data_IF_247010774778
#
_entry.id   IF_247010774778
#
_cell.length_a   1.000
_cell.length_b   1.000
_cell.length_c   1.000
_cell.angle_alpha   90.00
_cell.angle_beta   90.00
_cell.angle_gamma   90.00
#
_symmetry.space_group_name_H-M   'P 1'
#
loop_
_entity.id
_entity.type
_entity.pdbx_description
1 polymer ?
#
# COMPACT_ATOMS: atom_id res chain seq x y z
N UNK A 1 25.76 33.26 0.97
CA UNK A 1 24.70 32.59 0.63
C UNK A 1 25.00 31.18 -0.60
N UNK A 2 26.22 31.20 -1.29
CA UNK A 2 27.30 30.80 -2.15
C UNK A 2 27.49 29.37 -1.66
N UNK A 3 28.68 29.53 -0.10
CA UNK A 3 28.74 27.95 0.57
C UNK A 3 27.87 27.09 0.81
N UNK A 4 26.23 27.82 1.39
CA UNK A 4 25.08 27.25 1.75
C UNK A 4 24.48 26.61 0.47
N UNK A 5 24.41 26.72 -1.02
CA UNK A 5 24.02 26.40 -2.13
C UNK A 5 25.12 25.01 -2.33
N UNK A 6 26.09 24.86 -2.07
CA UNK A 6 27.54 24.38 -2.18
C UNK A 6 27.20 23.35 -1.16
N UNK A 7 27.03 23.54 0.12
CA UNK A 7 26.71 22.74 1.09
C UNK A 7 25.14 21.81 0.58
N UNK A 8 24.27 22.35 0.20
CA UNK A 8 23.39 21.50 -0.40
C UNK A 8 23.31 20.58 -1.52
N UNK A 9 23.97 21.08 -2.26
CA UNK A 9 24.55 19.79 -3.36
C UNK A 9 25.16 19.10 -3.09
N UNK A 10 26.57 19.15 -2.28
CA UNK A 10 26.94 18.43 -1.90
C UNK A 10 26.44 17.01 -1.06
N UNK A 11 25.46 17.63 -0.45
CA UNK A 11 24.54 16.27 0.56
C UNK A 11 23.65 15.95 0.20
N UNK A 12 23.45 16.43 -1.25
CA UNK A 12 22.53 16.11 -1.86
C UNK A 12 23.21 14.85 -2.89
N UNK A 13 23.95 15.25 -3.49
CA UNK A 13 25.33 14.04 -3.74
C UNK A 13 25.56 12.73 -2.58
N UNK A 14 26.08 13.52 -1.83
CA UNK A 14 26.20 12.17 -0.81
C UNK A 14 24.92 11.18 -0.62
N UNK A 15 24.03 12.12 -0.09
CA UNK A 15 22.68 11.10 0.38
C UNK A 15 22.42 10.50 -0.71
N UNK A 16 22.20 10.77 -2.60
CA UNK A 16 22.28 10.15 -3.42
C UNK A 16 23.20 9.09 -3.74
N UNK A 17 24.08 9.09 -3.58
CA UNK A 17 24.92 7.78 -3.19
C UNK A 17 24.72 6.80 -2.63
N UNK A 18 24.42 7.32 -0.97
CA UNK A 18 24.19 6.16 0.00
C UNK A 18 22.72 5.94 -0.75
N UNK A 19 21.44 6.36 -1.10
CA UNK A 19 20.59 5.75 -1.72
C UNK A 19 21.01 4.53 -2.45
N UNK A 20 21.19 4.57 -3.58
CA UNK A 20 22.05 4.18 -4.27
C UNK A 20 22.83 2.73 -3.85
N UNK A 21 23.25 2.99 -3.03
CA UNK A 21 23.78 1.91 -2.60
C UNK A 21 23.41 0.68 -1.51
N UNK A 22 21.88 1.65 -1.31
CA UNK A 22 21.48 0.52 -0.13
C UNK A 22 20.14 0.32 -0.73
N UNK A 23 19.75 0.49 -2.37
CA UNK A 23 19.08 0.28 -3.59
C UNK A 23 19.40 -1.16 -4.24
N UNK A 24 20.68 -1.80 -4.41
CA UNK A 24 21.05 -2.40 -4.62
C UNK A 24 21.03 -3.73 -3.95
N UNK A 25 19.93 -3.78 -3.15
CA UNK A 25 19.76 -4.72 -1.82
C UNK A 25 19.10 -5.95 -2.22
N UNK A 26 19.27 -7.23 -2.59
CA UNK A 26 18.44 -8.46 -3.20
C UNK A 26 16.77 -8.20 -2.33
N UNK A 27 15.77 -8.69 -3.04
CA UNK A 27 14.53 -8.33 -2.17
C UNK A 27 14.34 -9.56 -1.28
N UNK A 28 14.13 -9.90 0.00
CA UNK A 28 13.72 -10.96 0.99
C UNK A 28 12.74 -11.78 0.46
N UNK A 29 11.64 -10.88 -0.70
CA UNK A 29 10.81 -12.15 -1.56
C UNK A 29 10.81 -11.64 -2.99
N UNK A 30 10.09 -12.66 -3.29
CA UNK A 30 9.93 -13.39 -5.19
C UNK A 30 8.75 -13.17 -4.88
N UNK A 31 8.77 -11.58 -5.62
CA UNK A 31 7.12 -11.36 -5.82
C UNK A 31 6.57 -11.39 -7.35
N UNK A 32 5.60 -12.38 -7.64
CA UNK A 32 4.98 -12.03 -9.27
C UNK A 32 3.80 -12.02 -9.69
N UNK A 33 3.61 -11.55 -10.46
CA UNK A 33 2.40 -11.47 -10.88
C UNK A 33 2.26 -11.29 -12.96
N UNK A 34 0.98 -12.06 -12.99
CA UNK A 34 0.71 -12.21 -14.63
C UNK A 34 0.51 -10.66 -15.37
N UNK A 35 -0.14 -9.76 -14.23
CA UNK A 35 -0.66 -8.98 -15.42
C UNK A 35 -1.53 -7.76 -13.78
N UNK A 36 -1.60 -6.36 -13.58
CA UNK A 36 -1.75 -5.47 -13.06
C UNK A 36 -3.08 -5.81 -12.31
N UNK A 37 -3.31 -4.99 -11.47
CA UNK A 37 -4.66 -5.48 -10.80
C UNK A 37 -5.79 -4.48 -12.07
N UNK A 38 -6.73 -5.26 -12.74
CA UNK A 38 -7.43 -4.73 -13.03
C UNK A 38 -9.27 -3.67 -11.84
N UNK A 39 -8.85 -2.57 -11.47
CA UNK A 39 -9.63 -1.85 -10.80
C UNK A 39 -10.51 -0.36 -11.70
N UNK A 40 -11.45 0.00 -11.18
CA UNK A 40 -12.18 0.98 -11.60
C UNK A 40 -12.31 1.94 -9.91
N UNK A 41 -12.35 3.49 -10.63
CA UNK A 41 -12.57 4.43 -9.77
C UNK A 41 -13.83 4.32 -8.70
N UNK A 42 -14.50 4.48 -7.95
CA UNK A 42 -15.60 4.64 -6.98
C UNK A 42 -15.98 6.55 -7.24
N UNK A 43 -17.07 6.50 -7.40
CA UNK A 43 -18.14 7.92 -7.42
C UNK A 43 -17.68 8.16 -5.63
N UNK A 44 -17.42 9.28 -5.84
CA UNK A 44 -17.59 10.24 -4.09
C UNK A 44 -18.44 10.97 -4.18
N UNK A 45 -19.82 10.73 -3.46
CA UNK A 45 -21.01 11.23 -3.47
C UNK A 45 -21.15 13.02 -2.50
N UNK A 46 -20.77 13.95 -3.58
CA UNK A 46 -20.51 15.29 -3.09
C UNK A 46 -21.96 16.38 -3.94
N UNK A 47 -22.73 15.51 -4.15
CA UNK A 47 -24.23 16.63 -4.79
C UNK A 47 -25.01 16.47 -3.37
N UNK A 48 -25.36 18.00 -3.36
CA UNK A 48 -26.18 18.12 -1.62
C UNK A 48 -25.45 18.08 -0.38
N UNK A 49 -24.31 17.94 -0.47
CA UNK A 49 -23.58 17.84 1.27
C UNK A 49 -23.50 18.77 1.80
N UNK A 50 -23.95 20.32 0.78
CA UNK A 50 -23.61 21.64 1.50
C UNK A 50 -22.47 22.23 1.60
N UNK A 51 -21.87 23.52 1.59
CA UNK A 51 -20.80 24.02 1.24
C UNK A 51 -19.48 23.63 2.36
N UNK A 52 -19.98 24.12 3.62
CA UNK A 52 -18.38 23.27 4.47
C UNK A 52 -18.34 21.99 4.46
N UNK A 53 -19.06 21.37 4.51
CA UNK A 53 -19.13 19.79 4.55
C UNK A 53 -18.36 19.13 2.80
N UNK A 54 -18.76 20.23 1.71
CA UNK A 54 -18.14 20.15 0.65
C UNK A 54 -16.81 20.54 0.55
N UNK A 55 -16.39 21.14 1.26
CA UNK A 55 -14.60 21.83 1.81
C UNK A 55 -14.08 20.76 2.29
N UNK A 56 -14.80 20.40 3.49
CA UNK A 56 -14.16 19.45 4.27
C UNK A 56 -13.75 18.11 3.26
N UNK A 57 -14.70 17.38 2.93
CA UNK A 57 -14.47 16.46 2.07
C UNK A 57 -13.42 16.63 0.70
N UNK A 58 -13.44 17.96 0.04
CA UNK A 58 -12.35 17.69 -0.87
C UNK A 58 -10.98 17.59 -0.15
N UNK A 59 -10.89 18.04 1.09
CA UNK A 59 -9.67 18.47 1.58
C UNK A 59 -9.61 16.87 1.76
N UNK A 60 -10.06 16.46 2.72
CA UNK A 60 -9.87 14.93 3.60
C UNK A 60 -10.10 13.73 2.54
N UNK A 61 -11.33 13.84 1.70
CA UNK A 61 -11.73 12.55 1.25
C UNK A 61 -10.79 11.77 0.09
N UNK A 62 -10.65 10.38 0.45
CA UNK A 62 -9.69 9.67 -1.07
C UNK A 62 -10.74 9.25 -1.53
N UNK A 63 -10.17 9.20 -3.05
CA UNK A 63 -10.42 8.40 -4.04
C UNK A 63 -10.89 6.32 -3.37
N UNK A 64 -11.87 5.98 -3.65
CA UNK A 64 -11.99 4.36 -3.21
C UNK A 64 -11.68 3.68 -4.46
N UNK A 65 -11.52 2.50 -4.51
CA UNK A 65 -11.35 1.77 -5.79
C UNK A 65 -12.07 0.50 -5.71
N UNK A 66 -12.39 -0.27 -6.72
CA UNK A 66 -12.89 -1.51 -6.75
C UNK A 66 -11.89 -2.42 -7.96
N UNK A 67 -11.90 -3.41 -7.21
CA UNK A 67 -11.32 -4.72 -8.14
C UNK A 67 -12.00 -4.64 -8.70
N UNK A 68 -12.13 -4.65 -10.07
CA UNK A 68 -13.08 -5.53 -11.20
C UNK A 68 -12.98 -6.73 -11.32
N UNK A 69 -12.02 -7.32 -11.74
CA UNK A 69 -11.59 -8.96 -12.05
C UNK A 69 -10.58 -9.62 -11.02
N UNK A 70 -11.12 -11.26 -10.52
CA UNK A 70 -9.89 -11.39 -9.31
C UNK A 70 -8.49 -11.21 -9.96
N UNK A 71 -7.74 -10.74 -9.14
CA UNK A 71 -6.30 -10.47 -9.55
C UNK A 71 -5.34 -11.77 -8.52
N UNK A 72 -4.70 -12.35 -9.23
CA UNK A 72 -3.91 -13.42 -8.98
C UNK A 72 -2.10 -13.07 -8.41
N UNK A 73 -1.56 -13.07 -7.69
CA UNK A 73 0.13 -12.87 -7.64
C UNK A 73 0.34 -13.98 -6.75
N UNK A 74 1.84 -14.11 -6.99
CA UNK A 74 2.33 -14.51 -5.95
C UNK A 74 3.78 -14.64 -4.69
N UNK A 75 3.65 -14.64 -3.95
CA UNK A 75 4.90 -14.43 -2.94
C UNK A 75 5.71 -15.40 -2.70
N UNK A 76 6.87 -15.79 -2.90
CA UNK A 76 7.64 -17.31 -2.81
C UNK A 76 6.84 -18.53 -3.75
N UNK A 77 6.43 -19.22 -2.78
CA UNK A 77 6.09 -20.31 -3.54
C UNK A 77 4.27 -20.48 -3.09
N UNK A 78 3.76 -19.35 -2.52
CA UNK A 78 2.58 -19.09 -2.51
C UNK A 78 1.73 -18.59 -3.43
N UNK A 79 0.57 -18.83 -3.98
CA UNK A 79 -0.31 -18.16 -5.17
C UNK A 79 -1.51 -17.80 -4.16
N UNK A 80 -1.59 -16.34 -4.18
CA UNK A 80 -3.07 -15.67 -3.85
C UNK A 80 -3.59 -14.92 -4.32
N UNK A 81 -4.78 -14.53 -4.11
CA UNK A 81 -5.99 -14.29 -5.29
C UNK A 81 -6.47 -13.13 -4.23
N UNK A 82 -6.80 -11.49 -4.58
CA UNK A 82 -7.13 -9.99 -3.97
C UNK A 82 -9.23 -10.49 -5.31
N UNK A 83 -10.08 -10.90 -4.23
CA UNK A 83 -11.05 -11.15 -5.46
C UNK A 83 -11.57 -10.40 -5.85
N UNK A 84 -12.42 -10.16 -6.91
CA UNK A 84 -13.42 -8.93 -7.62
C UNK A 84 -14.63 -8.51 -6.72
N UNK A 85 -14.77 -7.29 -6.50
CA UNK A 85 -15.72 -6.41 -5.75
C UNK A 85 -14.88 -6.26 -4.63
N UNK A 86 -13.44 -6.36 -3.96
CA UNK A 86 -12.59 -5.66 -3.13
C UNK A 86 -12.48 -4.29 -3.28
N UNK A 87 -12.92 -3.35 -2.42
CA UNK A 87 -12.43 -2.11 -2.18
C UNK A 87 -11.73 -1.69 -1.51
N UNK A 88 -10.73 -0.70 -1.75
CA UNK A 88 -9.97 0.13 -1.49
C UNK A 88 -9.85 1.05 -1.48
N UNK A 89 -8.69 1.88 -0.59
CA UNK A 89 -8.19 3.30 -0.58
C UNK A 89 -7.06 3.46 -1.28
N UNK A 90 -6.39 3.06 -1.44
CA UNK A 90 -4.69 3.17 -1.73
C UNK A 90 -4.03 2.81 -0.81
N UNK A 91 -2.85 2.27 -0.70
CA UNK A 91 -1.99 2.47 0.50
C UNK A 91 -2.03 3.51 1.10
N UNK A 92 -2.56 3.15 2.44
CA UNK A 92 -2.74 3.89 3.33
C UNK A 92 -1.57 4.67 4.00
N UNK A 93 -1.12 5.21 2.88
CA UNK A 93 -0.07 6.83 3.24
C UNK A 93 -0.62 7.79 4.03
N UNK A 94 -0.06 7.98 5.13
CA UNK A 94 0.11 9.31 5.48
C UNK A 94 -0.55 10.78 4.67
N UNK A 95 -1.12 11.60 4.80
CA UNK A 95 -1.82 12.59 3.62
C UNK A 95 -0.23 13.35 3.19
N UNK A 96 0.29 13.29 4.12
CA UNK A 96 1.41 14.15 4.19
C UNK A 96 2.66 13.55 3.00
N UNK A 97 3.08 11.97 2.85
CA UNK A 97 3.31 11.43 1.88
C UNK A 97 3.01 11.16 1.20
N UNK A 98 1.34 11.27 0.73
CA UNK A 98 0.82 10.88 -1.01
C UNK A 98 1.39 11.97 -2.11
N UNK A 99 1.83 12.85 -1.60
CA UNK A 99 2.37 14.18 -2.56
C UNK A 99 3.79 13.48 -3.57
N UNK A 100 4.42 12.75 -2.44
CA UNK A 100 6.13 12.39 -2.73
C UNK A 100 5.52 10.64 -3.16
N UNK A 101 4.85 9.60 -2.38
CA UNK A 101 4.60 8.35 -2.69
C UNK A 101 2.90 8.03 -2.90
N UNK A 102 2.85 8.39 -4.38
CA UNK A 102 1.44 8.22 -5.10
C UNK A 102 1.10 6.32 -4.48
N UNK A 103 -0.20 6.34 -3.94
CA UNK A 103 -0.81 5.20 -3.62
C UNK A 103 -1.34 3.92 -4.91
N UNK A 104 -0.92 5.26 -5.97
CA UNK A 104 -1.37 4.00 -7.22
C UNK A 104 -0.10 3.97 -8.35
N UNK A 105 0.86 4.20 -7.46
CA UNK A 105 2.23 4.35 -8.35
C UNK A 105 2.83 3.17 -7.84
N UNK A 106 4.35 3.27 -7.69
CA UNK A 106 5.02 2.58 -7.51
C UNK A 106 4.77 1.52 -6.61
N UNK A 107 3.71 1.28 -5.57
CA UNK A 107 3.81 1.01 -4.17
C UNK A 107 2.02 0.78 -4.56
N UNK A 108 1.67 0.62 -5.29
CA UNK A 108 0.03 0.12 -6.09
C UNK A 108 0.15 -1.52 -5.49
N UNK A 109 1.56 -2.30 -5.99
CA UNK A 109 1.22 -3.66 -5.32
C UNK A 109 1.58 -4.41 -4.12
N UNK A 110 2.57 -4.17 -3.32
CA UNK A 110 2.25 -3.55 -2.09
C UNK A 110 1.25 -3.13 -1.11
N UNK A 111 0.53 -2.10 -1.83
CA UNK A 111 -0.30 -0.92 -0.98
C UNK A 111 -1.64 -2.28 -1.37
N UNK A 112 -2.09 -2.88 -2.36
CA UNK A 112 -3.30 -3.45 -2.48
C UNK A 112 -3.30 -4.97 -1.66
N UNK A 113 -2.25 -6.11 -1.61
CA UNK A 113 -1.94 -6.46 -0.71
C UNK A 113 -2.33 -6.37 0.68
N UNK A 114 -1.48 -4.98 1.25
CA UNK A 114 -1.39 -4.62 2.53
C UNK A 114 -3.05 -4.30 3.14
N UNK A 115 -3.73 -3.61 1.86
CA UNK A 115 -4.94 -3.18 2.79
C UNK A 115 -5.83 -4.51 2.61
N UNK A 116 -5.70 -5.63 1.88
CA UNK A 116 -6.40 -6.99 1.97
C UNK A 116 -6.18 -7.63 2.99
N UNK A 117 -5.16 -7.35 3.56
CA UNK A 117 -4.02 -7.79 4.59
C UNK A 117 -4.96 -7.49 6.15
N UNK A 118 -4.76 -5.56 6.05
CA UNK A 118 -5.17 -4.77 7.26
C UNK A 118 -7.21 -5.32 7.04
N UNK A 119 -7.73 -4.96 6.49
CA UNK A 119 -9.10 -5.53 6.53
C UNK A 119 -9.59 -7.17 7.06
N UNK A 120 -8.67 -8.20 6.46
CA UNK A 120 -9.50 -9.62 6.71
C UNK A 120 -8.29 -10.31 8.10
N UNK A 121 -6.91 -9.64 8.01
CA UNK A 121 -5.84 -10.21 8.94
C UNK A 121 -5.49 -11.58 8.34
N UNK A 122 -5.56 -11.25 7.07
CA UNK A 122 -4.68 -12.98 6.16
C UNK A 122 -5.07 -12.39 5.02
N UNK A 123 -4.01 -12.99 4.23
CA UNK A 123 -3.79 -13.97 2.43
C UNK A 123 -4.78 -14.54 2.05
N UNK A 124 -5.43 -14.21 0.90
CA UNK A 124 -6.57 -15.35 0.66
C UNK A 124 -5.89 -16.88 -0.88
N UNK A 125 -5.68 -17.89 -0.70
CA UNK A 125 -4.82 -18.33 -1.42
C UNK A 125 -5.79 -18.32 -2.60
N UNK A 126 -5.24 -18.85 -4.28
CA UNK A 126 -5.42 -18.47 -5.16
C UNK A 126 -7.04 -19.52 -5.64
N UNK A 127 -7.12 -20.90 -4.24
CA UNK A 127 -7.95 -21.75 -4.39
C UNK A 127 -9.24 -20.69 -4.12
N UNK A 128 -9.55 -19.53 -3.32
CA UNK A 128 -10.79 -18.89 -2.62
C UNK A 128 -11.27 -19.84 -1.22
N UNK A 129 -10.75 -21.29 -1.58
CA UNK A 129 -11.08 -21.71 -0.54
C UNK A 129 -10.81 -22.01 1.21
N UNK A 130 -8.76 -21.28 1.44
CA UNK A 130 -8.21 -21.26 2.57
C UNK A 130 -7.42 -20.01 2.48
N UNK A 131 -6.97 -19.79 3.88
CA UNK A 131 -6.05 -18.24 3.94
C UNK A 131 -4.76 -18.89 4.89
N UNK A 132 -3.93 -17.85 5.10
CA UNK A 132 -2.70 -18.37 5.40
C UNK A 132 -2.67 -18.18 6.93
N UNK A 133 -4.19 -17.97 7.19
CA UNK A 133 -4.13 -17.96 9.11
C UNK A 133 -4.07 -16.29 9.65
N UNK A 134 -4.35 -16.14 10.56
CA UNK A 134 -4.01 -14.69 11.22
C UNK A 134 -2.85 -14.19 10.96
N UNK A 135 -2.48 -12.84 10.40
CA UNK A 135 -1.20 -11.94 10.23
C UNK A 135 -1.44 -11.22 11.54
N UNK A 136 -0.16 -10.91 12.08
CA UNK A 136 0.33 -9.43 12.75
C UNK A 136 0.15 -8.17 11.74
N UNK A 137 -0.47 -7.02 12.71
CA UNK A 137 0.03 -5.86 11.71
C UNK A 137 1.20 -5.78 11.44
N UNK A 138 2.36 -6.34 12.41
CA UNK A 138 3.71 -5.95 11.73
C UNK A 138 4.23 -6.62 10.77
N UNK A 139 3.53 -8.10 10.73
CA UNK A 139 3.63 -9.32 8.94
C UNK A 139 3.40 -8.33 7.90
N UNK A 140 2.38 -7.64 7.92
CA UNK A 140 1.49 -7.20 6.96
C UNK A 140 2.06 -5.69 6.26
N UNK A 141 2.93 -5.03 7.08
CA UNK A 141 3.43 -3.72 6.92
C UNK A 141 4.89 -4.32 6.24
N UNK A 142 5.70 -5.41 6.91
CA UNK A 142 6.24 -6.23 6.38
C UNK A 142 6.38 -6.58 4.93
N UNK A 143 5.63 -7.23 4.79
CA UNK A 143 5.22 -7.81 3.64
C UNK A 143 4.60 -6.76 2.01
N UNK A 144 4.16 -5.77 2.66
CA UNK A 144 3.78 -3.93 2.09
C UNK A 144 5.34 -4.31 1.34
N UNK A 145 6.32 -4.00 2.44
CA UNK A 145 8.07 -3.14 2.14
C UNK A 145 8.64 -4.50 1.40
N UNK A 146 8.47 -5.57 1.62
CA UNK A 146 9.28 -6.15 0.48
C UNK A 146 8.67 -7.07 -0.73
N UNK A 147 7.30 -6.92 -0.44
CA UNK A 147 6.69 -7.08 -2.14
C UNK A 147 6.91 -5.71 -3.17
N UNK A 148 7.26 -4.33 -2.49
CA UNK A 148 7.34 -3.16 -3.37
C UNK A 148 8.67 -3.51 -3.41
N UNK A 149 10.01 -3.52 -2.54
CA UNK A 149 11.23 -4.16 -2.99
C UNK A 149 11.44 -4.85 -3.87
N UNK A 150 10.30 -5.84 -4.11
CA UNK A 150 10.73 -6.91 -4.91
C UNK A 150 10.35 -6.43 -6.44
N UNK A 151 9.25 -5.50 -6.57
CA UNK A 151 8.79 -4.78 -7.48
C UNK A 151 9.24 -3.62 -8.46
N UNK A 152 9.63 -2.65 -7.20
CA UNK A 152 10.40 -1.25 -7.81
C UNK A 152 12.10 -1.31 -7.46
N UNK A 153 12.30 -2.14 -6.81
CA UNK A 153 13.75 -1.97 -6.50
C UNK A 153 14.32 -0.39 -5.62
N UNK A 154 13.61 0.26 -4.67
CA UNK A 154 13.99 1.09 -4.10
C UNK A 154 13.75 0.84 -2.84
N UNK A 155 15.18 0.04 -1.81
CA UNK A 155 15.20 -0.21 -0.62
C UNK A 155 14.68 0.76 0.19
N UNK A 156 15.32 2.01 0.25
CA UNK A 156 15.21 3.02 1.39
C UNK A 156 13.81 4.05 1.08
N UNK A 157 13.25 3.85 0.15
CA UNK A 157 11.79 4.98 -0.24
C UNK A 157 10.79 3.68 0.67
N UNK A 158 11.11 2.31 0.30
CA UNK A 158 9.73 0.96 0.62
C UNK A 158 10.55 0.75 2.42
N UNK A 159 11.48 1.17 3.11
CA UNK A 159 11.60 1.04 4.13
C UNK A 159 11.00 2.38 5.23
N UNK A 160 11.10 3.71 4.38
CA UNK A 160 10.40 4.94 4.41
C UNK A 160 8.95 4.62 4.65
N UNK A 161 8.76 4.43 3.69
CA UNK A 161 7.15 3.49 4.04
C UNK A 161 6.52 2.98 4.57
N UNK A 162 7.45 1.55 5.19
CA UNK A 162 7.45 0.58 5.92
C UNK A 162 7.12 1.48 7.46
N UNK A 163 7.98 2.46 7.47
CA UNK A 163 7.91 2.93 8.95
C UNK A 163 6.77 4.39 8.88
N UNK A 164 6.30 4.52 8.01
CA UNK A 164 5.13 5.16 7.82
C UNK A 164 3.91 4.66 8.31
N UNK A 165 4.05 3.23 8.07
CA UNK A 165 2.32 2.69 8.15
C UNK A 165 2.76 1.77 9.55
N UNK A 166 4.06 1.68 10.36
CA UNK A 166 4.11 1.45 11.36
C UNK A 166 3.70 2.40 12.54
N UNK A 167 3.92 3.54 12.02
CA UNK A 167 3.57 5.01 13.05
C UNK A 167 2.25 5.20 13.11
N UNK A 168 1.46 5.07 11.77
CA UNK A 168 0.09 5.56 11.50
C UNK A 168 -0.97 4.32 11.08
N UNK A 169 -0.40 3.45 10.87
CA UNK A 169 -1.27 2.13 10.30
C UNK A 169 -2.27 1.56 11.47
N UNK A 170 -1.68 1.69 13.06
CA UNK A 170 -2.19 0.70 13.93
C UNK A 170 -3.79 1.58 14.46
N UNK A 171 -3.95 2.36 14.22
CA UNK A 171 -5.64 3.09 14.12
C UNK A 171 -6.12 2.33 12.85
N UNK A 172 -5.90 2.09 12.10
CA UNK A 172 -6.84 1.39 10.85
C UNK A 172 -6.67 -0.15 11.24
N UNK A 173 -5.37 -0.25 11.61
CA UNK A 173 -5.60 -1.97 12.17
C UNK A 173 -6.48 -2.30 13.19
N UNK A 174 -6.82 -1.66 14.06
CA UNK A 174 -7.85 -1.40 15.30
C UNK A 174 -9.37 -1.45 15.15
N UNK A 175 -9.36 -0.36 13.95
CA UNK A 175 -10.85 -0.22 13.36
C UNK A 175 -11.28 -1.45 12.72
N UNK A 176 -10.37 -2.19 11.98
CA UNK A 176 -10.80 -3.28 11.18
C UNK A 176 -11.28 -4.55 11.97
N UNK A 177 -10.17 -4.45 13.15
CA UNK A 177 -10.21 -5.57 14.31
C UNK A 177 -11.82 -5.37 15.05
N UNK A 178 -12.37 -4.01 14.96
CA UNK A 178 -13.50 -3.50 15.99
C UNK A 178 -14.36 -4.35 14.70
N UNK A 179 -14.32 -3.65 13.52
CA UNK A 179 -15.53 -4.21 12.62
C UNK A 179 -15.85 -5.75 12.05
N UNK A 180 -14.68 -6.41 12.89
CA UNK A 180 -14.99 -8.22 13.09
C UNK A 180 -15.16 -8.50 11.33
N UNK A 181 -14.20 -7.58 10.49
CA UNK A 181 -14.42 -8.70 9.06
C UNK A 181 -14.12 -10.04 8.13
N UNK A 182 -15.03 -10.38 7.71
CA UNK A 182 -14.45 -11.76 7.25
C UNK A 182 -14.90 -11.41 5.81
N UNK A 183 -13.23 -12.49 5.30
CA UNK A 183 -13.06 -12.50 4.15
C UNK A 183 -13.97 -13.12 3.35
N UNK A 184 -15.08 -13.95 3.80
CA UNK A 184 -15.95 -14.70 2.88
C UNK A 184 -17.09 -13.81 2.16
N UNK A 185 -17.23 -12.85 3.15
CA UNK A 185 -18.39 -11.70 2.72
C UNK A 185 -17.96 -10.85 1.27
N UNK A 186 -16.64 -11.30 0.71
CA UNK A 186 -15.78 -10.19 -0.23
C UNK A 186 -15.83 -11.73 -1.53
N UNK A 187 -16.52 -12.48 -1.35
CA UNK A 187 -15.97 -14.18 -2.42
C UNK A 187 -17.34 -14.23 -3.51
#
# INVERSE_FOLDING_TARGET
>A
MMYIIYGVIAGAIVLGWIINKFDKKEPNVKFKSKEMPHMKPLSIPTKGVGFWKGILMWVTTSRKWEITKDWHYSINTGTYVIPKGFIFDGASVPKFFRSWLSPMGVLLMGGLIHDYGYKYQTLLYATKKTTTGKSSQKGMDETFRDVNISVNGFFVLNYLAYYGLRIGGFLAWKKHRKANCDWKADI
#
